data_IF_685772446072
#
_entry.id   IF_685772446072
#
_cell.length_a   1.000
_cell.length_b   1.000
_cell.length_c   1.000
_cell.angle_alpha   90.00
_cell.angle_beta   90.00
_cell.angle_gamma   90.00
#
_symmetry.space_group_name_H-M   'P 1'
#
loop_
_entity.id
_entity.type
_entity.pdbx_description
1 polymer ?
#
# COMPACT_ATOMS: atom_id res chain seq x y z
N UNK A 1 -18.55 -58.88 21.19
CA UNK A 1 -17.69 -58.89 19.80
C UNK A 1 -17.34 -57.15 19.60
N UNK A 2 -16.54 -56.60 20.23
CA UNK A 2 -16.06 -55.05 20.07
C UNK A 2 -14.64 -54.71 19.72
N UNK A 3 -14.80 -54.46 18.19
CA UNK A 3 -13.65 -53.88 17.44
C UNK A 3 -13.52 -52.26 17.92
N UNK A 4 -12.02 -51.80 17.17
CA UNK A 4 -11.56 -50.98 18.25
C UNK A 4 -10.84 -49.55 18.01
N UNK A 5 -10.89 -49.15 18.64
CA UNK A 5 -9.49 -47.77 18.71
C UNK A 5 -9.91 -46.68 18.14
N UNK A 6 -10.56 -45.21 18.47
CA UNK A 6 -10.41 -44.25 18.09
C UNK A 6 -9.18 -43.34 18.09
N UNK A 7 -8.03 -43.18 16.88
CA UNK A 7 -7.04 -42.83 16.95
C UNK A 7 -6.61 -41.49 16.81
N UNK A 8 -6.72 -40.84 18.22
CA UNK A 8 -6.76 -38.89 17.65
C UNK A 8 -5.44 -38.53 17.01
N UNK A 9 -5.70 -37.79 15.53
CA UNK A 9 -4.97 -37.24 15.33
C UNK A 9 -4.22 -35.79 15.75
N UNK A 10 -3.00 -36.25 16.34
CA UNK A 10 -1.82 -35.49 17.29
C UNK A 10 -1.42 -34.13 15.95
N UNK A 11 -2.38 -33.04 15.64
CA UNK A 11 -1.43 -31.63 14.69
C UNK A 11 -0.31 -30.79 15.06
N UNK A 12 1.03 -31.85 15.02
CA UNK A 12 1.88 -31.09 14.87
C UNK A 12 1.99 -29.74 14.01
N UNK A 13 2.46 -28.21 14.93
CA UNK A 13 1.99 -27.25 14.28
C UNK A 13 3.97 -26.60 13.76
N UNK A 14 4.32 -26.50 13.15
CA UNK A 14 5.66 -26.03 12.83
C UNK A 14 6.32 -24.83 13.78
N UNK A 15 5.50 -24.16 14.44
CA UNK A 15 5.66 -23.35 15.46
C UNK A 15 6.47 -24.33 16.49
N UNK A 16 5.93 -25.48 17.12
CA UNK A 16 6.33 -26.29 17.95
C UNK A 16 7.56 -26.90 17.76
N UNK A 17 7.99 -27.31 16.65
CA UNK A 17 9.21 -28.26 15.86
C UNK A 17 10.33 -27.31 16.12
N UNK A 18 10.47 -25.46 15.97
CA UNK A 18 11.14 -24.74 15.92
C UNK A 18 11.77 -24.11 17.36
N UNK A 19 10.71 -24.24 18.32
CA UNK A 19 10.50 -24.28 19.94
C UNK A 19 11.58 -25.65 20.50
N UNK A 20 11.25 -26.74 20.03
CA UNK A 20 12.17 -27.57 20.73
C UNK A 20 13.76 -27.69 20.35
N UNK A 21 13.79 -27.27 19.21
CA UNK A 21 15.46 -27.43 18.77
C UNK A 21 16.69 -26.99 19.78
N UNK A 22 16.29 -25.82 20.50
CA UNK A 22 17.07 -25.03 20.72
C UNK A 22 17.08 -25.19 22.68
N UNK A 23 16.73 -26.76 22.99
CA UNK A 23 17.01 -26.85 24.59
C UNK A 23 17.93 -28.44 24.58
N UNK A 24 18.48 -28.60 23.17
CA UNK A 24 19.46 -30.02 23.32
C UNK A 24 20.82 -29.98 23.13
N UNK A 25 21.68 -28.79 23.32
CA UNK A 25 23.20 -28.86 23.44
C UNK A 25 23.97 -27.67 23.52
N UNK A 26 24.43 -27.43 25.03
CA UNK A 26 25.46 -26.86 24.95
C UNK A 26 25.31 -26.36 26.44
N UNK A 27 25.43 -26.55 27.45
CA UNK A 27 25.81 -26.00 28.81
C UNK A 27 27.67 -26.12 28.99
N UNK A 28 28.14 -24.30 29.14
CA UNK A 28 28.94 -24.42 29.51
C UNK A 28 30.37 -23.85 28.40
N UNK A 29 30.69 -22.20 28.70
CA UNK A 29 31.70 -21.44 28.31
C UNK A 29 31.20 -20.82 26.92
N UNK A 30 30.71 -19.46 27.70
CA UNK A 30 30.93 -18.22 26.57
C UNK A 30 30.35 -17.37 27.45
N UNK A 31 30.57 -16.85 29.03
CA UNK A 31 30.36 -15.83 29.59
C UNK A 31 31.22 -14.51 29.09
N UNK A 32 32.12 -14.17 29.27
CA UNK A 32 33.09 -12.99 29.09
C UNK A 32 32.74 -11.74 27.61
N UNK A 33 32.54 -12.77 26.77
CA UNK A 33 31.82 -12.04 25.52
C UNK A 33 30.82 -11.73 25.22
N UNK A 34 30.04 -11.96 25.71
CA UNK A 34 28.42 -11.04 25.39
C UNK A 34 28.47 -9.71 25.98
N UNK A 35 29.44 -9.59 27.00
CA UNK A 35 29.17 -7.88 27.47
C UNK A 35 29.83 -6.95 26.27
N UNK A 36 30.62 -7.41 26.02
CA UNK A 36 31.48 -6.68 24.96
C UNK A 36 30.86 -6.23 23.69
N UNK A 37 29.68 -7.04 23.08
CA UNK A 37 28.46 -6.87 21.99
C UNK A 37 27.42 -5.80 22.43
N UNK A 38 27.25 -5.28 23.52
CA UNK A 38 26.38 -4.67 23.67
C UNK A 38 26.53 -3.00 23.94
N UNK A 39 27.68 -2.83 23.63
CA UNK A 39 27.87 -1.49 23.40
C UNK A 39 28.48 -0.87 22.54
N UNK A 40 28.36 -1.52 21.43
CA UNK A 40 28.81 -1.16 19.82
C UNK A 40 27.24 -0.70 19.20
N UNK A 41 25.93 -1.43 19.30
CA UNK A 41 25.20 -0.81 19.33
C UNK A 41 24.50 0.75 19.26
N UNK A 42 25.01 1.37 19.83
CA UNK A 42 24.41 2.71 20.45
C UNK A 42 25.76 3.65 20.06
N UNK A 43 25.28 4.25 18.94
CA UNK A 43 26.34 5.22 18.10
C UNK A 43 26.13 4.83 16.67
N UNK A 44 25.27 4.89 15.48
CA UNK A 44 25.43 4.77 14.20
C UNK A 44 24.53 6.86 14.22
N UNK A 45 25.20 7.32 15.03
CA UNK A 45 24.88 8.85 14.23
C UNK A 45 26.14 9.33 13.88
N UNK A 46 26.61 8.83 12.78
CA UNK A 46 27.40 9.12 11.52
C UNK A 46 26.79 10.43 11.22
N UNK A 47 27.11 11.43 11.59
CA UNK A 47 27.20 12.91 10.89
C UNK A 47 28.11 12.67 9.73
N UNK A 48 27.67 11.94 8.76
CA UNK A 48 28.13 12.32 7.48
C UNK A 48 28.34 13.46 6.89
N UNK A 49 29.25 14.62 7.10
CA UNK A 49 29.76 15.55 5.96
C UNK A 49 29.03 15.13 4.59
N UNK A 50 27.93 16.64 4.39
CA UNK A 50 27.52 16.33 3.16
C UNK A 50 28.60 16.43 1.97
N UNK A 51 28.32 15.53 1.39
CA UNK A 51 29.40 15.49 -0.25
C UNK A 51 29.00 17.19 -1.07
N UNK A 52 29.93 17.60 -1.74
CA UNK A 52 29.96 19.09 -2.65
C UNK A 52 28.49 19.36 -2.96
N UNK A 53 27.72 19.72 -3.10
CA UNK A 53 26.45 19.88 -3.31
C UNK A 53 24.96 19.22 -2.89
N UNK A 54 25.57 18.27 -1.58
CA UNK A 54 24.30 17.91 -0.61
C UNK A 54 24.20 18.60 0.06
N UNK A 55 22.17 18.41 0.78
CA UNK A 55 21.99 19.22 1.59
C UNK A 55 21.06 18.22 2.44
N UNK A 56 21.12 18.59 3.94
CA UNK A 56 20.54 18.24 4.82
C UNK A 56 18.94 18.42 4.66
N UNK A 57 18.07 17.33 4.66
CA UNK A 57 16.54 17.62 5.24
C UNK A 57 16.22 17.03 5.96
N UNK A 58 15.49 16.85 6.83
CA UNK A 58 14.25 16.11 7.29
C UNK A 58 12.46 16.10 6.85
N UNK A 59 12.11 14.95 6.84
CA UNK A 59 11.02 14.21 6.01
C UNK A 59 10.14 13.67 7.03
N UNK A 60 9.04 13.92 7.18
CA UNK A 60 8.15 12.91 8.34
C UNK A 60 7.51 12.23 7.20
N UNK A 61 7.76 10.89 7.40
CA UNK A 61 7.22 10.01 6.17
C UNK A 61 6.54 9.09 7.43
N UNK A 62 4.80 8.53 6.68
CA UNK A 62 4.12 7.45 7.87
C UNK A 62 4.03 7.95 9.23
N UNK A 63 4.31 9.15 8.90
CA UNK A 63 4.33 9.31 10.95
C UNK A 63 5.51 9.61 11.48
N UNK A 64 6.72 9.87 11.01
CA UNK A 64 8.29 8.87 11.46
C UNK A 64 8.81 10.11 10.93
N UNK A 65 9.74 10.92 11.92
CA UNK A 65 10.71 12.49 11.30
C UNK A 65 12.08 11.03 10.43
N UNK A 66 12.52 11.87 9.34
CA UNK A 66 13.86 10.89 9.10
C UNK A 66 14.66 11.91 8.06
N UNK A 67 15.96 11.64 9.05
CA UNK A 67 16.63 12.42 8.32
C UNK A 67 17.60 12.08 7.44
N UNK A 68 17.96 13.30 6.38
CA UNK A 68 18.84 12.54 5.17
C UNK A 68 19.59 13.74 4.59
N UNK A 69 20.66 13.03 4.09
CA UNK A 69 21.56 14.15 3.07
C UNK A 69 21.52 13.81 1.88
N UNK A 70 20.62 14.42 1.08
CA UNK A 70 20.36 14.35 -0.56
C UNK A 70 21.01 15.10 -1.80
N UNK A 71 21.18 15.10 -2.59
CA UNK A 71 21.35 16.01 -3.48
C UNK A 71 20.06 16.58 -4.13
N UNK A 72 19.60 17.89 -4.31
CA UNK A 72 18.62 18.74 -4.90
C UNK A 72 17.74 17.81 -5.42
N UNK A 73 18.16 17.37 -6.99
CA UNK A 73 17.67 16.78 -8.03
C UNK A 73 16.86 15.17 -7.22
N UNK A 74 17.27 14.93 -6.04
CA UNK A 74 16.65 13.84 -5.46
C UNK A 74 14.76 13.83 -5.65
N UNK A 75 14.46 13.13 -6.40
CA UNK A 75 12.84 13.37 -6.27
C UNK A 75 12.17 12.62 -5.22
N UNK A 76 11.10 12.60 -4.39
CA UNK A 76 10.43 12.01 -3.42
C UNK A 76 10.71 10.67 -3.60
N UNK A 77 9.97 10.06 -4.84
CA UNK A 77 10.06 8.75 -5.37
C UNK A 77 11.43 7.96 -4.78
N UNK A 78 12.68 8.71 -5.42
CA UNK A 78 14.11 8.22 -5.38
C UNK A 78 14.51 8.05 -3.70
N UNK A 79 13.78 9.28 -2.90
CA UNK A 79 14.23 8.76 -1.66
C UNK A 79 13.74 8.24 -0.99
N UNK A 80 12.16 8.05 -0.60
CA UNK A 80 11.44 7.15 -0.67
C UNK A 80 11.82 5.81 -0.98
N UNK A 81 12.55 5.03 -1.77
CA UNK A 81 12.63 3.80 -2.28
C UNK A 81 14.11 3.62 -2.10
N UNK A 82 15.36 4.42 -2.46
CA UNK A 82 16.46 4.18 -2.74
C UNK A 82 17.34 4.32 -1.19
N UNK A 83 16.75 5.69 -0.69
CA UNK A 83 17.14 5.70 0.60
C UNK A 83 16.51 5.41 2.16
N UNK A 84 15.55 5.53 1.97
CA UNK A 84 14.64 5.03 3.08
C UNK A 84 14.06 3.48 2.76
N UNK A 85 14.24 2.56 1.87
CA UNK A 85 13.76 1.33 1.86
C UNK A 85 12.50 1.11 1.67
N UNK A 86 11.41 2.29 1.65
CA UNK A 86 10.13 2.19 1.26
C UNK A 86 9.79 1.87 -0.07
N UNK A 87 10.02 0.79 -0.17
CA UNK A 87 9.89 0.04 -2.11
C UNK A 87 7.95 0.07 -2.24
N UNK A 88 7.51 0.64 -1.65
CA UNK A 88 6.29 0.58 -1.70
C UNK A 88 5.68 1.45 -2.91
N UNK A 89 6.13 2.34 -2.90
CA UNK A 89 5.37 3.41 -3.96
C UNK A 89 6.61 2.99 -4.71
N UNK A 90 6.30 2.97 -6.59
CA UNK A 90 6.75 2.15 -7.49
C UNK A 90 7.21 3.12 -9.25
N UNK A 91 8.42 3.33 -9.14
CA UNK A 91 8.62 3.71 -10.66
C UNK A 91 8.61 2.94 -11.98
N UNK A 92 7.13 3.55 -12.18
CA UNK A 92 6.65 3.37 -13.68
C UNK A 92 7.53 3.83 -14.87
N UNK A 93 7.25 5.12 -14.56
CA UNK A 93 7.55 5.64 -16.15
C UNK A 93 8.48 6.73 -15.56
N UNK A 94 8.54 7.51 -14.41
CA UNK A 94 9.60 8.53 -14.03
C UNK A 94 9.19 10.09 -14.62
N UNK A 95 7.92 10.19 -15.42
CA UNK A 95 7.53 11.21 -16.10
C UNK A 95 6.40 11.84 -16.25
N UNK A 96 5.29 11.34 -14.85
CA UNK A 96 4.42 11.23 -14.40
C UNK A 96 2.95 11.25 -15.40
N UNK A 97 3.46 9.85 -16.19
CA UNK A 97 2.57 9.13 -17.22
C UNK A 97 1.66 8.48 -16.44
N UNK A 98 2.11 7.34 -16.00
CA UNK A 98 1.39 6.38 -15.08
C UNK A 98 0.93 6.87 -13.77
N UNK A 99 1.01 7.43 -13.25
CA UNK A 99 0.46 7.38 -11.21
C UNK A 99 0.91 5.77 -10.53
N UNK A 100 1.78 5.02 -10.95
CA UNK A 100 2.50 3.94 -10.08
C UNK A 100 3.28 4.63 -8.74
N UNK A 101 3.67 5.83 -8.84
CA UNK A 101 4.31 6.62 -8.01
C UNK A 101 3.56 7.30 -6.88
N UNK A 102 2.36 7.31 -6.91
CA UNK A 102 1.35 8.43 -6.11
C UNK A 102 1.50 7.64 -4.77
N UNK A 103 1.57 8.93 -3.93
CA UNK A 103 2.20 9.11 -2.53
C UNK A 103 0.83 10.45 -1.90
N UNK A 104 0.66 10.43 -0.35
CA UNK A 104 -0.01 11.43 -0.56
C UNK A 104 1.04 12.44 0.42
N UNK A 105 0.93 13.70 0.10
CA UNK A 105 1.48 14.65 0.90
C UNK A 105 0.16 15.83 1.38
N UNK A 106 0.25 15.92 2.76
CA UNK A 106 -0.46 16.65 3.37
C UNK A 106 -2.14 16.30 3.48
N UNK A 107 -2.13 15.01 3.20
CA UNK A 107 -3.18 14.18 2.32
C UNK A 107 -3.87 14.48 1.16
N UNK A 108 -2.77 15.03 0.14
CA UNK A 108 -3.11 15.50 -1.35
C UNK A 108 -2.32 14.76 -2.30
N UNK A 109 -2.72 13.58 -2.93
CA UNK A 109 -2.25 12.85 -4.03
C UNK A 109 -1.54 13.67 -4.83
N UNK A 110 0.04 12.90 -4.79
CA UNK A 110 0.90 13.56 -5.51
C UNK A 110 1.90 12.55 -5.86
N UNK A 111 1.91 12.69 -7.80
CA UNK A 111 3.13 12.10 -8.16
C UNK A 111 4.43 12.09 -7.79
N UNK A 112 5.13 10.94 -6.87
CA UNK A 112 6.71 11.56 -6.06
C UNK A 112 7.68 11.38 -6.94
N UNK A 113 7.39 11.45 -8.63
CA UNK A 113 8.54 11.36 -9.22
C UNK A 113 8.72 12.59 -9.80
N UNK A 114 7.49 13.54 -9.54
CA UNK A 114 7.65 15.06 -10.42
C UNK A 114 7.88 15.96 -8.59
N UNK A 115 8.03 15.51 -7.15
CA UNK A 115 8.33 16.43 -6.25
C UNK A 115 9.73 15.99 -6.19
N UNK A 116 10.54 17.18 -5.77
CA UNK A 116 12.01 16.85 -5.24
C UNK A 116 11.79 16.88 -3.90
N UNK A 117 12.31 15.97 -3.35
CA UNK A 117 12.70 15.15 -2.09
C UNK A 117 12.88 16.82 -1.13
N UNK A 118 13.36 17.74 -1.76
CA UNK A 118 14.22 18.83 -0.84
C UNK A 118 13.45 19.83 -0.42
N UNK A 119 11.97 19.94 -0.99
CA UNK A 119 11.33 20.71 -1.25
C UNK A 119 9.79 20.33 -0.27
N UNK A 120 9.85 18.96 0.51
CA UNK A 120 8.91 18.27 1.08
C UNK A 120 8.82 18.28 2.21
N UNK A 121 9.88 18.80 3.34
CA UNK A 121 10.62 19.27 4.61
C UNK A 121 9.41 20.20 5.26
N UNK A 122 9.30 19.78 6.46
CA UNK A 122 7.68 20.31 7.15
C UNK A 122 6.70 19.60 6.38
N UNK A 123 6.34 19.04 5.85
CA UNK A 123 4.96 18.03 5.30
C UNK A 123 4.49 16.75 5.59
N UNK A 124 3.61 16.63 5.97
CA UNK A 124 2.91 15.13 6.06
C UNK A 124 3.14 14.31 4.94
N UNK A 125 3.89 13.71 4.82
CA UNK A 125 3.90 12.38 3.88
C UNK A 125 3.30 11.00 3.79
N UNK A 126 2.46 10.88 3.73
CA UNK A 126 2.12 8.98 3.44
C UNK A 126 2.51 7.98 2.06
N UNK A 127 2.74 6.91 2.82
CA UNK A 127 3.14 5.87 1.48
C UNK A 127 1.95 4.98 1.48
N UNK A 128 1.85 4.00 0.59
CA UNK A 128 1.34 2.65 0.93
C UNK A 128 1.40 1.87 2.18
N UNK A 129 3.21 1.84 2.35
CA UNK A 129 3.56 1.34 3.64
C UNK A 129 2.37 2.61 5.01
N UNK A 130 1.90 3.41 4.88
CA UNK A 130 1.54 4.28 6.32
C UNK A 130 0.37 3.74 6.18
N UNK A 131 -0.68 3.43 4.88
CA UNK A 131 -2.18 3.16 5.52
C UNK A 131 -2.04 2.48 6.49
N UNK A 132 -1.90 1.08 6.29
CA UNK A 132 -2.42 0.24 7.28
C UNK A 132 -1.64 0.37 8.81
N UNK A 133 -2.81 0.31 9.89
CA UNK A 133 -2.08 0.37 11.53
C UNK A 133 -1.36 -1.07 11.77
N UNK A 134 -0.73 -1.34 11.41
CA UNK A 134 -0.01 -2.76 12.20
C UNK A 134 -0.22 -4.06 11.33
N UNK A 135 -1.13 -4.94 11.09
CA UNK A 135 -1.68 -5.91 10.73
C UNK A 135 -3.12 -5.59 10.54
N UNK A 136 -3.52 -4.51 10.96
CA UNK A 136 -4.90 -3.95 10.36
C UNK A 136 -4.68 -2.96 9.05
N UNK A 137 -5.43 -3.64 7.98
CA UNK A 137 -5.40 -3.07 6.34
C UNK A 137 -6.05 -1.79 6.87
N UNK A 138 -5.67 -0.59 5.51
CA UNK A 138 -7.07 0.27 5.42
C UNK A 138 -8.43 -0.23 4.54
N UNK A 139 -9.34 0.07 4.89
CA UNK A 139 -10.75 -0.03 4.42
C UNK A 139 -10.34 -0.10 2.90
N UNK A 140 -9.74 1.02 2.29
CA UNK A 140 -9.21 0.63 0.74
C UNK A 140 -8.54 -0.45 0.20
N UNK A 141 -7.93 -0.89 1.30
CA UNK A 141 -6.73 -2.29 0.87
C UNK A 141 -7.87 -3.15 1.17
N UNK A 142 -8.27 -3.26 1.76
CA UNK A 142 -9.69 -4.50 2.17
C UNK A 142 -10.28 -4.73 1.09
N UNK A 143 -10.72 -3.54 0.48
CA UNK A 143 -11.99 -3.92 -0.62
C UNK A 143 -10.87 -3.53 -2.19
N UNK A 144 -10.00 -3.53 -2.09
CA UNK A 144 -8.98 -3.76 -3.68
C UNK A 144 -8.58 -5.65 -3.22
N UNK A 145 -8.87 -6.04 -2.18
CA UNK A 145 -8.58 -7.32 -2.03
C UNK A 145 -10.07 -8.13 -2.57
N UNK A 146 -11.01 -7.54 -1.70
CA UNK A 146 -12.53 -8.04 -1.91
C UNK A 146 -12.84 -8.34 -3.20
N UNK A 147 -12.44 -6.94 -3.76
CA UNK A 147 -13.17 -7.10 -5.55
C UNK A 147 -11.90 -7.18 -6.12
N UNK A 148 -10.66 -7.97 -6.74
CA UNK A 148 -9.44 -8.29 -7.46
C UNK A 148 -9.00 -7.35 -7.83
N UNK A 149 -8.68 -6.29 -7.22
CA UNK A 149 -8.79 -4.76 -7.46
C UNK A 149 -6.99 -4.48 -7.76
N UNK A 150 -6.27 -5.57 -8.31
CA UNK A 150 -5.25 -5.78 -8.77
C UNK A 150 -4.72 -7.14 -9.59
N UNK A 151 -3.55 -7.34 -10.08
CA UNK A 151 -3.72 -8.50 -10.81
C UNK A 151 -1.45 -8.87 -10.82
N UNK A 152 -0.59 -7.88 -11.29
CA UNK A 152 0.57 -7.95 -11.35
C UNK A 152 0.94 -7.11 -10.21
N UNK A 153 0.21 -6.40 -9.26
CA UNK A 153 0.38 -6.34 -8.18
C UNK A 153 1.30 -4.21 -8.41
N UNK A 154 2.18 -4.46 -9.02
CA UNK A 154 3.04 -2.84 -9.88
C UNK A 154 2.03 -1.84 -9.56
N UNK A 155 1.08 -1.66 -10.31
CA UNK A 155 0.08 0.28 -10.33
C UNK A 155 -0.42 -0.15 -8.95
N UNK A 156 -0.95 -1.20 -7.90
CA UNK A 156 -1.93 -0.92 -7.34
C UNK A 156 -1.17 -0.48 -5.86
N UNK A 157 0.44 0.02 -5.23
CA UNK A 157 0.27 0.82 -4.19
C UNK A 157 -0.04 2.05 -4.60
N UNK A 158 0.26 2.71 -5.75
CA UNK A 158 -0.56 4.29 -6.47
C UNK A 158 -1.59 4.28 -6.64
N UNK A 159 -2.66 3.48 -7.09
CA UNK A 159 -4.07 2.42 -7.08
C UNK A 159 -5.09 3.18 -5.81
N UNK A 160 -4.50 2.32 -4.99
CA UNK A 160 -4.36 2.71 -3.21
C UNK A 160 -4.67 3.66 -2.70
N UNK A 161 -3.14 4.44 -2.90
CA UNK A 161 -3.14 5.93 -2.57
C UNK A 161 -3.90 7.23 -3.23
N UNK A 162 -4.08 6.80 -4.10
CA UNK A 162 -5.02 7.39 -5.63
C UNK A 162 -6.40 7.87 -4.91
N UNK A 163 -7.29 6.28 -4.51
CA UNK A 163 -8.62 6.25 -4.12
C UNK A 163 -8.33 6.59 -2.57
N UNK A 164 -7.44 6.40 -1.68
CA UNK A 164 -8.05 7.13 -0.18
C UNK A 164 -8.36 8.72 -0.65
N UNK A 165 -7.21 9.75 -1.58
CA UNK A 165 -7.28 10.64 -2.17
C UNK A 165 -8.31 11.00 -2.15
N UNK A 166 -9.01 10.63 -3.57
CA UNK A 166 -10.01 10.61 -4.44
C UNK A 166 -11.29 10.63 -2.93
N UNK A 167 -11.76 9.92 -2.33
CA UNK A 167 -12.56 9.34 -1.34
C UNK A 167 -12.48 11.10 -0.66
N UNK A 168 -11.41 11.25 0.09
CA UNK A 168 -11.28 12.66 0.74
C UNK A 168 -11.36 14.04 0.34
N UNK A 169 -11.16 13.84 -1.57
CA UNK A 169 -11.13 15.28 -2.11
C UNK A 169 -13.05 15.08 -2.65
N UNK A 170 -14.04 13.92 -2.38
CA UNK A 170 -15.23 14.17 -2.39
C UNK A 170 -15.60 14.73 -1.43
N UNK A 171 -15.30 14.25 -0.08
CA UNK A 171 -15.62 14.50 1.35
C UNK A 171 -15.44 16.19 1.19
N UNK A 172 -14.06 16.57 0.56
CA UNK A 172 -14.14 18.28 1.08
C UNK A 172 -14.77 19.06 -0.18
N UNK A 173 -15.47 18.36 -0.68
CA UNK A 173 -16.62 18.54 -1.89
C UNK A 173 -16.14 18.94 -3.25
N UNK A 174 -14.54 18.53 -3.76
CA UNK A 174 -13.62 19.23 -4.66
C UNK A 174 -14.68 18.58 -6.09
N UNK A 175 -14.78 19.06 -6.97
CA UNK A 175 -15.77 18.68 -8.29
C UNK A 175 -14.50 18.06 -9.37
N UNK A 176 -14.90 16.94 -10.28
CA UNK A 176 -14.06 16.58 -11.39
C UNK A 176 -14.58 16.80 -12.79
N UNK A 177 -13.55 16.51 -13.39
CA UNK A 177 -14.18 17.24 -14.90
C UNK A 177 -15.58 16.97 -15.64
N UNK A 178 -16.23 15.70 -14.78
CA UNK A 178 -17.40 15.41 -15.09
C UNK A 178 -18.70 15.40 -14.30
N UNK A 179 -18.16 16.42 -13.00
CA UNK A 179 -19.32 16.64 -12.23
C UNK A 179 -20.56 17.65 -13.33
N UNK A 180 -21.99 16.98 -12.93
CA UNK A 180 -22.75 17.94 -13.67
C UNK A 180 -22.81 19.13 -12.98
N UNK A 181 -23.17 19.21 -12.24
CA UNK A 181 -23.41 20.66 -11.15
C UNK A 181 -22.23 21.06 -10.35
N UNK A 182 -22.21 21.83 -10.61
CA UNK A 182 -20.94 22.76 -9.96
C UNK A 182 -21.18 23.56 -9.08
N UNK A 183 -22.57 23.96 -8.71
CA UNK A 183 -23.18 25.01 -7.79
C UNK A 183 -23.72 23.47 -6.49
N UNK A 184 -23.26 22.73 -6.62
CA UNK A 184 -24.02 21.43 -5.42
C UNK A 184 -22.28 20.70 -5.25
N UNK A 185 -22.13 20.77 -3.83
CA UNK A 185 -20.82 19.90 -3.81
C UNK A 185 -21.28 18.44 -3.40
N UNK A 186 -20.19 17.85 -4.57
CA UNK A 186 -20.46 16.03 -4.75
C UNK A 186 -20.17 15.43 -3.94
N UNK A 187 -21.46 14.39 -3.76
CA UNK A 187 -21.73 13.41 -1.94
C UNK A 187 -20.59 11.90 -2.15
N UNK A 188 -20.41 11.30 -1.15
CA UNK A 188 -19.84 9.88 -1.39
C UNK A 188 -21.37 9.06 -2.40
N UNK A 189 -22.29 9.28 -1.62
CA UNK A 189 -23.64 8.73 -2.38
C UNK A 189 -24.17 8.96 -3.53
N UNK A 190 -23.38 9.81 -4.08
CA UNK A 190 -23.48 10.23 -5.42
C UNK A 190 -22.53 10.06 -6.06
N UNK A 191 -21.75 8.99 -6.03
CA UNK A 191 -20.10 9.13 -6.32
C UNK A 191 -20.70 7.86 -7.66
N UNK A 192 -20.59 8.08 -8.93
CA UNK A 192 -20.74 7.38 -9.86
C UNK A 192 -19.50 6.78 -10.47
N UNK A 193 -19.67 5.49 -11.12
CA UNK A 193 -18.66 4.82 -12.17
C UNK A 193 -17.67 5.95 -12.79
N UNK A 194 -18.43 6.60 -13.68
CA UNK A 194 -17.73 7.52 -14.46
C UNK A 194 -17.03 8.44 -13.88
N UNK A 195 -17.07 8.53 -12.57
CA UNK A 195 -16.90 9.45 -11.53
C UNK A 195 -15.15 8.89 -10.99
N UNK A 196 -15.97 8.12 -10.43
CA UNK A 196 -14.38 7.08 -10.46
C UNK A 196 -13.36 7.04 -11.29
N UNK A 197 -13.94 6.49 -12.21
CA UNK A 197 -12.90 6.03 -13.82
C UNK A 197 -12.23 8.03 -14.45
N UNK A 198 -13.16 8.58 -13.75
CA UNK A 198 -12.34 10.08 -14.48
C UNK A 198 -11.18 10.73 -13.29
N UNK A 199 -11.44 10.46 -11.71
CA UNK A 199 -10.88 10.46 -10.80
C UNK A 199 -9.58 9.91 -10.95
N UNK A 200 -9.55 8.84 -11.03
CA UNK A 200 -8.33 7.47 -10.83
C UNK A 200 -7.73 7.46 -12.50
N UNK A 201 -8.25 8.53 -13.73
CA UNK A 201 -7.71 8.11 -15.09
C UNK A 201 -6.35 9.02 -15.16
N UNK A 202 -5.43 9.05 -13.95
CA UNK A 202 -4.16 9.47 -13.55
C UNK A 202 -3.55 8.14 -13.23
N UNK A 203 -3.98 6.91 -12.89
CA UNK A 203 -3.65 5.94 -12.23
C UNK A 203 -3.59 4.91 -13.22
N UNK A 204 -2.42 4.22 -14.54
CA UNK A 204 -2.84 3.36 -15.16
C UNK A 204 -2.40 2.04 -14.71
N UNK A 205 -3.47 1.09 -15.15
CA UNK A 205 -3.12 -0.52 -15.05
C UNK A 205 -3.13 -0.99 -16.47
N UNK A 206 -1.99 -1.91 -16.46
CA UNK A 206 -1.73 -2.46 -17.80
C UNK A 206 -2.49 -4.29 -17.65
N UNK A 207 -2.51 -4.40 -16.49
CA UNK A 207 -3.09 -5.64 -16.53
C UNK A 207 -5.15 -6.15 -16.77
N UNK A 208 -5.34 -4.11 -16.74
CA UNK A 208 -6.98 -3.98 -16.96
C UNK A 208 -7.55 -4.00 -15.78
N UNK A 209 -6.98 -4.34 -14.66
CA UNK A 209 -7.77 -4.94 -13.63
C UNK A 209 -8.66 -3.40 -12.93
N UNK A 210 -9.34 -2.56 -14.15
CA UNK A 210 -10.08 -1.31 -13.81
C UNK A 210 -11.82 -1.43 -13.20
N UNK A 211 -12.28 -2.70 -13.00
CA UNK A 211 -13.49 -2.56 -12.97
C UNK A 211 -13.12 -3.31 -11.77
N UNK A 212 -12.40 -4.27 -10.89
CA UNK A 212 -11.79 -4.35 -9.85
C UNK A 212 -12.06 -3.42 -9.01
N UNK A 213 -10.44 -2.06 -9.55
CA UNK A 213 -10.27 -1.08 -9.08
C UNK A 213 -11.85 -0.13 -8.78
N UNK A 214 -12.44 0.22 -9.68
CA UNK A 214 -13.41 0.88 -9.45
C UNK A 214 -15.03 0.29 -8.15
N UNK A 215 -15.06 -1.10 -8.21
CA UNK A 215 -15.95 -1.91 -7.64
C UNK A 215 -15.11 -1.59 -5.70
N UNK A 216 -14.04 -1.54 -5.93
CA UNK A 216 -13.15 -1.31 -4.46
C UNK A 216 -13.23 -0.28 -3.95
N UNK A 217 -13.45 0.93 -4.92
CA UNK A 217 -13.80 2.32 -4.50
C UNK A 217 -15.14 2.32 -4.07
N UNK A 218 -16.22 1.74 -4.87
CA UNK A 218 -17.48 1.75 -4.23
C UNK A 218 -17.73 1.19 -3.03
N UNK A 219 -17.20 0.19 -2.67
CA UNK A 219 -17.33 -1.13 -1.51
C UNK A 219 -16.64 0.63 -0.29
N UNK A 220 -15.28 0.92 -0.17
CA UNK A 220 -14.63 1.67 0.35
C UNK A 220 -15.81 2.99 0.37
N UNK A 221 -16.57 3.48 -0.60
CA UNK A 221 -17.54 4.63 -0.33
C UNK A 221 -18.81 4.13 0.32
N UNK A 222 -19.03 3.02 0.98
CA UNK A 222 -20.00 2.41 1.60
C UNK A 222 -20.86 1.77 0.21
N UNK A 223 -20.57 1.93 -0.73
CA UNK A 223 -21.49 1.29 -1.75
C UNK A 223 -21.39 0.00 -1.68
N UNK A 224 -23.04 -0.59 -2.04
CA UNK A 224 -22.94 -2.07 -2.99
C UNK A 224 -22.26 -1.86 -4.23
N UNK A 225 -20.68 -2.89 -4.49
CA UNK A 225 -20.37 -2.78 -5.69
C UNK A 225 -21.10 -3.50 -6.29
N UNK A 226 -21.27 -3.79 -8.14
CA UNK A 226 -21.77 -4.60 -8.56
C UNK A 226 -21.63 -6.14 -8.26
N UNK A 227 -22.18 -7.19 -8.22
CA UNK A 227 -22.10 -8.16 -7.54
C UNK A 227 -20.81 -8.90 -8.80
N UNK A 228 -20.29 -9.73 -8.08
CA UNK A 228 -19.06 -9.96 -9.31
C UNK A 228 -19.68 -11.20 -10.43
N UNK A 229 -20.94 -10.66 -10.67
CA UNK A 229 -21.57 -11.34 -11.39
C UNK A 229 -20.33 -11.91 -12.74
N UNK A 230 -19.90 -12.65 -12.64
CA UNK A 230 -20.32 -13.98 -13.71
C UNK A 230 -21.46 -14.93 -12.94
N UNK A 231 -22.43 -13.65 -13.71
CA UNK A 231 -23.84 -14.70 -13.54
C UNK A 231 -23.71 -15.98 -14.79
N UNK A 232 -22.76 -17.14 -14.79
CA UNK A 232 -22.83 -17.87 -15.62
C UNK A 232 -23.68 -18.10 -16.59
N UNK A 233 -23.89 -17.49 -17.77
CA UNK A 233 -24.70 -18.29 -18.51
C UNK A 233 -24.55 -19.52 -18.74
N UNK A 234 -25.30 -20.55 -17.74
CA UNK A 234 -25.12 -21.76 -17.93
C UNK A 234 -26.99 -21.56 -17.96
N UNK A 235 -27.41 -21.07 -19.13
CA UNK A 235 -28.41 -21.85 -19.24
C UNK A 235 -28.07 -23.04 -19.99
N UNK A 236 -28.22 -23.99 -19.46
CA UNK A 236 -28.81 -25.75 -19.76
C UNK A 236 -29.12 -25.87 -20.80
N UNK A 237 -28.65 -26.10 -21.79
CA UNK A 237 -29.70 -26.30 -23.43
C UNK A 237 -30.57 -27.30 -22.72
N UNK A 238 -32.35 -26.57 -23.22
CA UNK A 238 -33.42 -27.65 -22.54
C UNK A 238 -33.26 -28.75 -23.82
N UNK A 239 -33.17 -29.51 -23.21
CA UNK A 239 -33.43 -31.30 -23.93
C UNK A 239 -33.83 -31.17 -25.04
N UNK A 240 -33.70 -31.46 -26.21
CA UNK A 240 -34.52 -31.49 -27.73
C UNK A 240 -35.19 -32.85 -27.40
N UNK A 241 -36.37 -32.93 -26.75
CA UNK A 241 -37.01 -34.11 -26.89
C UNK A 241 -37.28 -34.03 -28.26
N UNK A 242 -36.94 -35.54 -28.52
CA UNK A 242 -37.21 -36.16 -29.83
C UNK A 242 -38.63 -36.85 -29.43
#
# INVERSE_FOLDING_TARGET
MQDPEERTKRQTSRRNFLGQALTAAGTAIAAPTLIHQATSAQNMNTTQTPAPGEMAVTLTVNGKPRSLTLEPRVTLLDALREQLGLVGSKKGCDHGQCGACTVLIDGERVYSCLALAVMQEGKAITTVEGLANGDVLHPVQDAFIDNDGFQCGYCTPGQVCASVALLDEIKRGCASAITPDLTRAPQLADLSEAEIKERLSGNLCRCSAYNGIVAAVQQAAGQQPPAPAAAMLLTEPAEVLV
#
